data_IF_388761138362
#
_entry.id   IF_388761138362
#
_cell.length_a   1.000
_cell.length_b   1.000
_cell.length_c   1.000
_cell.angle_alpha   90.00
_cell.angle_beta   90.00
_cell.angle_gamma   90.00
#
_symmetry.space_group_name_H-M   'P 1'
#
loop_
_entity.id
_entity.type
_entity.pdbx_description
1 polymer ?
#
# COMPACT_ATOMS: atom_id res chain seq x y z
N UNK A 1 36.31 -40.10 -39.29
CA UNK A 1 37.02 -39.74 -37.67
C UNK A 1 37.27 -38.43 -37.64
N UNK A 2 36.38 -37.61 -36.47
CA UNK A 2 36.72 -36.12 -36.24
C UNK A 2 35.24 -35.50 -36.38
N UNK A 3 33.96 -36.48 -36.25
CA UNK A 3 32.62 -35.75 -35.83
C UNK A 3 33.05 -34.97 -34.42
N UNK A 4 33.62 -35.43 -33.53
CA UNK A 4 34.61 -34.83 -32.27
C UNK A 4 35.15 -33.67 -32.02
N UNK A 5 35.17 -33.23 -33.39
CA UNK A 5 35.73 -31.59 -33.29
C UNK A 5 34.58 -30.43 -33.19
N UNK A 6 33.51 -30.98 -33.48
CA UNK A 6 32.24 -30.02 -32.99
C UNK A 6 31.81 -30.38 -31.54
N UNK A 7 32.12 -31.60 -30.85
CA UNK A 7 31.58 -31.59 -29.50
C UNK A 7 32.30 -31.17 -28.58
N UNK A 8 33.44 -30.80 -28.51
CA UNK A 8 34.57 -30.38 -27.93
C UNK A 8 34.85 -28.83 -27.79
N UNK A 9 33.77 -28.33 -28.53
CA UNK A 9 33.51 -26.57 -28.56
C UNK A 9 32.11 -25.98 -28.30
N UNK A 10 31.51 -27.00 -27.52
CA UNK A 10 30.12 -26.70 -27.12
C UNK A 10 30.04 -27.00 -25.74
N UNK A 11 31.26 -27.13 -24.74
CA UNK A 11 31.13 -27.77 -23.32
C UNK A 11 32.10 -26.31 -22.79
N UNK A 12 32.53 -25.25 -23.27
CA UNK A 12 33.04 -24.16 -22.94
C UNK A 12 32.49 -22.75 -22.52
N UNK A 13 30.75 -23.22 -22.09
CA UNK A 13 30.48 -21.65 -22.13
C UNK A 13 29.98 -21.68 -20.48
N UNK A 14 30.15 -22.51 -19.69
CA UNK A 14 29.69 -22.53 -18.26
C UNK A 14 31.00 -22.06 -17.35
N UNK A 15 31.40 -20.71 -17.18
CA UNK A 15 31.37 -20.13 -15.71
C UNK A 15 32.03 -18.36 -16.03
N UNK A 16 30.46 -18.15 -16.13
CA UNK A 16 30.44 -16.45 -15.86
C UNK A 16 30.04 -16.68 -14.19
N UNK A 17 31.74 -16.58 -13.33
CA UNK A 17 31.28 -16.47 -12.08
C UNK A 17 30.47 -15.16 -11.40
N UNK A 18 29.72 -15.41 -10.84
CA UNK A 18 29.03 -13.97 -10.10
C UNK A 18 30.34 -13.84 -9.57
N UNK A 19 30.96 -12.76 -9.83
CA UNK A 19 31.90 -11.92 -8.70
C UNK A 19 30.98 -10.31 -8.45
N UNK A 20 30.41 -10.94 -7.21
CA UNK A 20 29.64 -9.68 -6.43
C UNK A 20 30.61 -8.85 -5.86
N UNK A 21 31.32 -8.28 -6.45
CA UNK A 21 32.11 -6.95 -5.89
C UNK A 21 30.98 -6.58 -4.92
N UNK A 22 31.46 -6.66 -3.34
CA UNK A 22 30.99 -5.66 -2.61
C UNK A 22 31.80 -4.32 -2.07
N UNK A 23 30.48 -3.60 -3.17
CA UNK A 23 31.09 -1.85 -3.63
C UNK A 23 30.40 -1.74 -2.03
N UNK A 24 30.96 -1.63 -1.04
CA UNK A 24 30.45 -0.55 -0.20
C UNK A 24 30.65 0.55 -0.54
N UNK A 25 29.37 1.28 -1.01
CA UNK A 25 28.49 2.22 -1.59
C UNK A 25 27.78 2.37 0.08
N UNK A 26 28.15 3.91 0.44
CA UNK A 26 27.24 4.01 1.31
C UNK A 26 25.85 4.94 0.86
N UNK A 27 24.88 4.02 0.35
CA UNK A 27 23.58 4.93 0.24
C UNK A 27 23.07 4.67 1.15
N UNK A 28 22.89 5.74 2.06
CA UNK A 28 22.06 5.57 2.47
C UNK A 28 20.45 5.81 2.18
N UNK A 29 20.10 4.71 1.61
CA UNK A 29 18.93 4.06 1.61
C UNK A 29 18.21 4.53 2.58
N UNK A 30 17.65 5.55 2.31
CA UNK A 30 16.36 5.80 3.33
C UNK A 30 15.17 4.77 3.33
N UNK A 31 15.23 4.23 3.66
CA UNK A 31 14.01 2.97 4.22
C UNK A 31 12.99 3.44 3.75
N UNK A 32 12.01 3.97 3.02
CA UNK A 32 10.77 4.71 3.53
C UNK A 32 10.14 3.33 3.59
N UNK A 33 10.34 3.17 5.07
CA UNK A 33 9.11 2.44 5.64
C UNK A 33 7.85 2.43 5.08
N UNK A 34 7.33 1.38 4.89
CA UNK A 34 5.81 1.12 3.82
C UNK A 34 4.79 1.26 5.09
N UNK A 35 4.05 2.04 5.40
CA UNK A 35 3.40 1.64 6.77
C UNK A 35 1.66 1.83 5.91
N UNK A 36 1.27 0.92 6.68
CA UNK A 36 -0.50 0.92 6.20
C UNK A 36 -1.24 1.68 6.84
N UNK A 37 -1.91 2.40 6.10
CA UNK A 37 -2.93 3.64 6.66
C UNK A 37 -4.09 3.23 7.24
N UNK A 38 -4.38 3.38 8.35
CA UNK A 38 -5.46 2.99 9.10
C UNK A 38 -6.24 4.32 9.43
N UNK A 39 -7.59 4.55 9.90
CA UNK A 39 -8.35 5.49 10.39
C UNK A 39 -9.35 4.00 11.26
N UNK A 40 -9.54 5.05 12.27
CA UNK A 40 -10.23 4.46 13.40
C UNK A 40 -11.77 4.69 13.30
N UNK A 41 -12.38 3.77 13.73
CA UNK A 41 -14.24 4.37 13.15
C UNK A 41 -14.94 3.68 14.47
N UNK A 42 -15.36 4.32 15.18
CA UNK A 42 -16.53 3.97 16.38
C UNK A 42 -15.24 2.92 16.95
N UNK A 43 -14.29 3.30 17.19
CA UNK A 43 -13.19 2.25 18.23
C UNK A 43 -12.50 1.36 17.41
N UNK A 44 -13.12 1.31 16.15
CA UNK A 44 -11.90 0.11 15.80
C UNK A 44 -11.35 0.45 14.45
N UNK A 45 -10.43 -0.37 14.11
CA UNK A 45 -9.46 0.08 13.03
C UNK A 45 -9.32 -0.46 11.95
N UNK A 46 -9.51 -0.06 10.55
CA UNK A 46 -9.49 -0.28 9.55
C UNK A 46 -8.71 0.15 8.51
N UNK A 47 -7.99 -0.89 7.87
CA UNK A 47 -6.68 -0.22 7.35
C UNK A 47 -7.01 0.13 5.77
N UNK A 48 -6.42 0.83 4.96
CA UNK A 48 -6.94 1.32 3.62
C UNK A 48 -6.06 0.30 2.76
N UNK A 49 -6.87 0.02 1.88
CA UNK A 49 -7.02 -0.94 0.64
C UNK A 49 -6.78 -0.31 -0.48
N UNK A 50 -6.72 -0.74 -1.81
CA UNK A 50 -7.14 -0.27 -2.93
C UNK A 50 -7.83 1.03 -3.30
N UNK A 51 -7.85 2.22 -4.45
CA UNK A 51 -9.10 2.69 -4.76
C UNK A 51 -10.06 1.76 -4.81
N UNK A 52 -11.27 2.21 -5.06
CA UNK A 52 -12.81 1.84 -5.45
C UNK A 52 -12.76 2.21 -6.86
N UNK A 53 -13.55 0.85 -7.45
CA UNK A 53 -14.11 1.75 -9.25
C UNK A 53 -14.88 2.16 -8.73
N UNK A 54 -14.86 3.05 -10.07
CA UNK A 54 -16.62 3.91 -10.04
C UNK A 54 -17.65 3.37 -10.13
N UNK A 55 -18.39 3.26 -8.89
CA UNK A 55 -19.61 2.58 -8.80
C UNK A 55 -19.64 1.04 -8.58
N UNK A 56 -18.29 0.85 -7.86
CA UNK A 56 -18.27 -0.52 -7.25
C UNK A 56 -19.16 -0.45 -5.75
N UNK A 57 -19.15 0.71 -5.23
CA UNK A 57 -19.96 0.85 -3.67
C UNK A 57 -21.19 2.18 -3.58
N UNK A 58 -22.02 1.98 -3.26
CA UNK A 58 -23.48 2.87 -3.34
C UNK A 58 -23.28 3.57 -1.61
N UNK A 59 -22.50 5.28 -1.88
CA UNK A 59 -22.33 5.86 -0.92
C UNK A 59 -23.85 6.14 0.22
N UNK A 60 -23.70 5.88 1.49
CA UNK A 60 -25.15 5.77 2.10
C UNK A 60 -25.37 7.32 3.15
N UNK A 61 -24.09 7.38 3.64
CA UNK A 61 -24.08 8.63 4.40
C UNK A 61 -22.44 9.15 4.74
N UNK A 62 -22.54 10.16 5.29
CA UNK A 62 -21.00 10.86 5.63
C UNK A 62 -21.07 10.31 6.93
N UNK A 63 -20.29 9.68 7.78
CA UNK A 63 -20.11 9.47 8.94
C UNK A 63 -19.03 10.47 9.61
N UNK A 64 -18.15 11.83 8.90
CA UNK A 64 -17.99 12.69 9.56
C UNK A 64 -16.76 12.79 8.73
N UNK A 65 -15.66 13.74 9.21
CA UNK A 65 -14.34 14.33 8.78
C UNK A 65 -13.03 13.32 9.78
N UNK A 66 -11.81 13.20 9.29
CA UNK A 66 -10.88 13.02 10.00
C UNK A 66 -10.58 14.00 11.13
N UNK A 67 -10.45 14.21 12.18
CA UNK A 67 -10.23 14.77 13.03
C UNK A 67 -8.89 15.03 13.43
N UNK A 68 -8.05 14.45 13.28
CA UNK A 68 -6.85 14.27 13.91
C UNK A 68 -5.69 13.29 12.93
N UNK A 69 -4.65 13.44 13.02
CA UNK A 69 -3.16 12.77 11.56
C UNK A 69 -2.42 12.33 13.07
N UNK A 70 -2.06 11.57 13.22
CA UNK A 70 -1.08 10.56 13.75
C UNK A 70 0.06 10.56 13.14
N UNK A 71 1.28 10.22 13.95
CA UNK A 71 2.64 9.58 12.88
C UNK A 71 2.13 8.32 12.49
N UNK A 72 3.00 7.91 11.32
CA UNK A 72 2.81 7.33 9.99
C UNK A 72 2.73 5.63 10.74
N UNK A 73 3.64 5.42 12.05
CA UNK A 73 3.86 4.14 12.74
C UNK A 73 2.75 3.86 13.89
N UNK A 74 1.97 4.92 14.33
CA UNK A 74 1.18 4.69 15.37
C UNK A 74 -0.23 4.18 14.61
N UNK A 75 -0.69 3.34 15.71
CA UNK A 75 -2.05 2.89 15.65
C UNK A 75 -2.99 3.84 16.26
N UNK A 76 -4.04 4.23 15.16
CA UNK A 76 -4.95 5.14 16.25
C UNK A 76 -5.81 4.99 16.72
N UNK A 77 -6.33 5.25 17.80
CA UNK A 77 -7.06 4.58 19.11
C UNK A 77 -8.57 5.72 19.47
N UNK A 78 -8.68 7.01 18.87
CA UNK A 78 -9.46 7.60 19.16
C UNK A 78 -10.63 7.93 17.32
N UNK A 79 -11.62 7.87 18.00
CA UNK A 79 -12.79 7.88 16.64
C UNK A 79 -12.22 9.21 15.94
N UNK A 80 -12.12 8.60 14.24
CA UNK A 80 -12.19 9.04 13.15
C UNK A 80 -10.50 9.91 13.60
N UNK A 81 -9.86 9.17 13.83
CA UNK A 81 -8.25 9.74 13.95
C UNK A 81 -7.32 8.76 12.63
N UNK A 82 -6.27 9.14 12.37
CA UNK A 82 -5.94 8.31 10.81
C UNK A 82 -4.47 8.45 11.39
N UNK A 83 -3.13 7.58 10.47
CA UNK A 83 -2.06 7.97 10.73
C UNK A 83 -1.76 7.85 8.81
N UNK A 84 -2.64 8.20 7.71
CA UNK A 84 -2.31 8.26 6.80
C UNK A 84 -3.13 9.67 5.87
N UNK A 85 -4.87 9.51 6.52
CA UNK A 85 -4.96 10.59 5.67
C UNK A 85 -4.93 11.93 6.70
N UNK A 86 -5.16 12.88 5.81
CA UNK A 86 -5.08 14.53 6.50
C UNK A 86 -6.36 14.84 7.40
N UNK A 87 -6.32 15.81 8.10
CA UNK A 87 -7.71 16.67 8.54
C UNK A 87 -8.36 17.03 7.88
N UNK A 88 -9.71 16.81 8.29
CA UNK A 88 -10.90 17.55 7.46
C UNK A 88 -11.10 16.37 6.16
N UNK A 89 -10.48 14.86 5.78
CA UNK A 89 -10.67 13.90 4.79
C UNK A 89 -11.91 13.24 5.57
N UNK A 90 -13.04 13.21 4.60
CA UNK A 90 -13.91 12.72 4.41
C UNK A 90 -14.85 11.38 4.76
N UNK A 91 -14.94 10.50 5.00
CA UNK A 91 -15.28 9.13 5.57
C UNK A 91 -16.95 9.01 5.54
N UNK A 92 -17.29 7.83 4.82
CA UNK A 92 -18.34 7.31 4.28
C UNK A 92 -18.88 6.01 4.43
N UNK A 93 -20.13 5.75 4.82
CA UNK A 93 -20.40 4.17 4.77
C UNK A 93 -20.92 3.84 3.20
N UNK A 94 -20.83 2.36 3.28
CA UNK A 94 -21.44 1.78 1.99
C UNK A 94 -22.68 1.06 2.13
N UNK A 95 -23.33 0.40 1.18
CA UNK A 95 -24.99 0.05 1.02
C UNK A 95 -24.43 -1.60 1.11
N UNK A 96 -23.66 -2.10 0.45
CA UNK A 96 -22.78 -3.22 0.39
C UNK A 96 -22.34 -4.05 1.14
N UNK A 97 -21.89 -3.62 2.30
CA UNK A 97 -21.27 -4.49 3.26
C UNK A 97 -21.24 -3.42 4.48
N UNK A 98 -21.74 -3.25 5.58
CA UNK A 98 -21.40 -2.75 6.66
C UNK A 98 -20.54 -2.29 7.42
N UNK A 99 -19.23 -3.38 7.65
CA UNK A 99 -18.33 -3.44 7.44
C UNK A 99 -17.02 -2.88 6.73
N UNK A 100 -17.28 -2.61 5.42
CA UNK A 100 -16.82 -1.31 4.72
C UNK A 100 -16.74 -0.19 4.34
N UNK A 101 -15.86 0.80 4.68
CA UNK A 101 -15.90 1.96 4.54
C UNK A 101 -15.14 3.17 3.81
N UNK A 102 -15.23 3.90 2.93
CA UNK A 102 -14.93 4.53 1.98
C UNK A 102 -14.23 5.98 2.80
N UNK A 103 -12.97 6.59 2.49
CA UNK A 103 -12.08 7.50 2.88
C UNK A 103 -11.87 8.26 1.38
N UNK A 104 -12.24 9.78 1.31
CA UNK A 104 -12.26 10.39 0.33
C UNK A 104 -11.01 11.02 0.24
N UNK A 105 -9.78 10.57 -0.76
CA UNK A 105 -8.60 11.38 -1.41
C UNK A 105 -8.56 12.16 -2.86
N UNK A 106 -7.80 13.01 -2.65
CA UNK A 106 -7.47 13.83 -3.98
C UNK A 106 -6.59 13.51 -4.64
N UNK A 107 -6.08 12.58 -5.13
CA UNK A 107 -5.13 12.17 -5.83
C UNK A 107 -5.15 12.54 -7.79
N UNK A 108 -4.03 13.62 -7.79
CA UNK A 108 -3.59 14.19 -9.35
C UNK A 108 -4.60 14.89 -9.65
N UNK A 109 -5.40 15.87 -8.66
CA UNK A 109 -6.93 16.45 -8.89
C UNK A 109 -8.20 15.90 -8.88
N UNK A 110 -8.38 14.79 -8.73
CA UNK A 110 -9.55 13.54 -8.88
C UNK A 110 -9.91 13.18 -7.50
N UNK A 111 -10.88 13.34 -7.13
CA UNK A 111 -11.49 12.29 -5.96
C UNK A 111 -11.65 11.00 -6.22
N UNK A 112 -10.87 10.10 -5.40
CA UNK A 112 -10.62 8.43 -5.06
C UNK A 112 -11.00 8.53 -3.97
N UNK A 113 -11.63 7.37 -3.82
CA UNK A 113 -11.69 6.72 -2.89
C UNK A 113 -10.99 5.21 -2.21
N UNK A 114 -10.45 5.51 -0.94
CA UNK A 114 -9.65 4.03 -0.18
C UNK A 114 -10.83 3.24 0.15
N UNK A 115 -10.84 1.73 -0.18
CA UNK A 115 -11.95 0.82 0.11
C UNK A 115 -10.70 0.84 1.74
N UNK A 116 -11.56 0.69 3.06
CA UNK A 116 -11.33 0.79 4.33
C UNK A 116 -11.86 -0.32 4.75
N UNK A 117 -11.21 -2.11 5.53
CA UNK A 117 -11.38 -2.74 5.53
C UNK A 117 -10.63 -3.24 7.31
N UNK A 118 -11.76 -3.72 7.92
CA UNK A 118 -11.56 -4.13 9.31
C UNK A 118 -10.35 -5.33 9.28
N UNK A 119 -8.98 -5.09 9.57
CA UNK A 119 -7.49 -6.11 9.48
C UNK A 119 -8.27 -7.03 10.72
N UNK A 120 -7.95 -8.36 9.94
CA UNK A 120 -8.55 -9.28 10.85
C UNK A 120 -7.52 -10.29 11.97
#
# INVERSE_FOLDING_TARGET
MKHYFIYILLCLMIVSGCSSEAQEGNNVATEEASYVGFVNIEGENYSAHEFAENGEYTIVEELGEIKKKVPAEEIPKENLTSNYFEEGTKVFSVKEDPEIFLVKDLVEGQDKYHIMKKNP
#
